data_IF_096886723327
#
_entry.id   IF_096886723327
#
_cell.length_a   1.000
_cell.length_b   1.000
_cell.length_c   1.000
_cell.angle_alpha   90.00
_cell.angle_beta   90.00
_cell.angle_gamma   90.00
#
_symmetry.space_group_name_H-M   'P 1'
#
loop_
_entity.id
_entity.type
_entity.pdbx_description
1 polymer ?
#
# COMPACT_ATOMS: atom_id res chain seq x y z
N UNK A 1 -45.60 -2.27 -38.30
CA UNK A 1 -44.62 -1.50 -39.23
C UNK A 1 -43.60 -1.65 -38.65
N UNK A 2 -42.48 -1.22 -39.04
CA UNK A 2 -41.15 -1.56 -38.30
C UNK A 2 -40.78 0.00 -39.00
N UNK A 3 -39.87 1.19 -37.51
CA UNK A 3 -39.66 1.87 -37.81
C UNK A 3 -37.71 1.76 -37.17
N UNK A 4 -36.75 1.51 -38.37
CA UNK A 4 -35.89 1.98 -38.08
C UNK A 4 -34.90 3.45 -37.01
N UNK A 5 -34.72 3.72 -36.26
CA UNK A 5 -33.57 4.76 -36.35
C UNK A 5 -32.82 4.68 -35.09
N UNK A 6 -31.18 4.44 -35.03
CA UNK A 6 -30.53 5.03 -34.19
C UNK A 6 -30.42 6.32 -33.69
N UNK A 7 -29.64 6.81 -32.88
CA UNK A 7 -28.22 6.90 -32.90
C UNK A 7 -27.74 5.87 -31.64
N UNK A 8 -25.92 5.72 -31.15
CA UNK A 8 -25.40 5.70 -29.75
C UNK A 8 -25.20 7.11 -29.54
N UNK A 9 -25.33 6.95 -28.28
CA UNK A 9 -24.72 7.97 -27.60
C UNK A 9 -24.36 7.08 -26.34
N UNK A 10 -22.73 6.86 -26.29
CA UNK A 10 -21.93 7.23 -25.40
C UNK A 10 -22.10 8.17 -24.55
N UNK A 11 -22.35 7.84 -23.18
CA UNK A 11 -21.39 8.92 -21.74
C UNK A 11 -21.21 7.74 -20.67
N UNK A 12 -19.73 7.73 -21.25
CA UNK A 12 -18.59 7.50 -19.91
C UNK A 12 -18.90 8.56 -19.37
N UNK A 13 -19.88 8.47 -18.36
CA UNK A 13 -19.72 9.20 -16.98
C UNK A 13 -18.72 9.23 -15.68
N UNK A 14 -17.91 9.89 -15.95
CA UNK A 14 -16.40 10.02 -15.19
C UNK A 14 -17.12 10.48 -14.08
N UNK A 15 -17.64 9.32 -13.12
CA UNK A 15 -18.25 9.70 -11.48
C UNK A 15 -17.02 9.79 -10.82
N UNK A 16 -16.41 11.09 -9.87
CA UNK A 16 -15.01 11.33 -8.92
C UNK A 16 -16.31 10.88 -8.03
N UNK A 17 -16.62 9.94 -7.39
CA UNK A 17 -16.91 9.25 -6.35
C UNK A 17 -15.26 9.49 -5.35
N UNK A 18 -15.76 10.51 -4.27
CA UNK A 18 -14.65 11.14 -2.94
C UNK A 18 -15.03 10.29 -2.27
N UNK A 19 -14.20 8.29 -2.53
CA UNK A 19 -14.03 7.06 -1.51
C UNK A 19 -13.96 7.73 0.18
N UNK A 20 -14.60 8.34 0.90
CA UNK A 20 -14.65 8.96 2.23
C UNK A 20 -14.51 7.33 2.75
N UNK A 21 -13.23 6.38 2.40
CA UNK A 21 -13.31 5.12 3.85
C UNK A 21 -13.22 5.36 4.86
N UNK A 22 -14.28 5.07 5.46
CA UNK A 22 -14.42 4.94 7.27
C UNK A 22 -13.68 4.56 8.11
N UNK A 23 -12.78 4.51 8.84
CA UNK A 23 -11.93 3.56 9.16
C UNK A 23 -13.20 2.37 9.51
N UNK A 24 -12.05 0.87 8.54
CA UNK A 24 -12.87 -0.40 9.43
C UNK A 24 -12.86 -0.47 10.42
N UNK A 25 -13.42 -0.38 11.10
CA UNK A 25 -13.90 -1.35 12.79
C UNK A 25 -13.11 -2.15 12.71
N UNK A 26 -11.48 -2.52 13.02
CA UNK A 26 -10.36 -3.46 13.13
C UNK A 26 -11.59 -4.31 14.44
N UNK A 27 -11.97 -5.30 14.09
CA UNK A 27 -12.07 -6.50 15.17
C UNK A 27 -11.12 -6.82 15.69
N UNK A 28 -11.40 -6.61 16.83
CA UNK A 28 -10.34 -6.99 18.21
C UNK A 28 -9.93 -8.33 18.06
N UNK A 29 -8.72 -9.19 17.74
CA UNK A 29 -9.20 -10.54 18.22
C UNK A 29 -9.09 -10.56 19.74
N UNK A 30 -9.96 -11.58 20.31
CA UNK A 30 -9.66 -11.74 21.70
C UNK A 30 -8.07 -12.06 21.63
N UNK A 31 -7.99 -11.43 22.56
CA UNK A 31 -6.02 -11.43 22.79
C UNK A 31 -5.86 -12.60 24.29
N UNK A 32 -6.02 -13.75 23.64
CA UNK A 32 -5.26 -14.56 24.27
C UNK A 32 -3.76 -14.58 24.03
N UNK A 33 -2.70 -14.25 25.35
CA UNK A 33 -1.59 -14.74 24.95
C UNK A 33 -0.66 -13.13 25.44
N UNK A 34 0.89 -13.08 25.49
CA UNK A 34 1.53 -12.18 26.32
C UNK A 34 1.49 -10.63 25.36
N UNK A 35 1.84 -9.65 26.07
CA UNK A 35 1.35 -8.57 25.29
C UNK A 35 2.87 -8.20 24.37
N UNK A 36 2.30 -8.11 22.91
CA UNK A 36 3.05 -7.89 22.02
C UNK A 36 3.60 -6.17 21.51
N UNK A 37 4.65 -5.91 21.67
CA UNK A 37 4.81 -4.38 21.16
C UNK A 37 5.96 -4.71 20.47
N UNK A 38 5.52 -3.50 19.63
CA UNK A 38 6.69 -3.16 18.46
C UNK A 38 7.63 -1.89 19.08
N UNK A 39 9.11 -2.52 19.69
CA UNK A 39 9.95 -1.93 20.18
C UNK A 39 10.43 -0.75 19.02
N UNK A 40 10.70 -1.05 17.96
CA UNK A 40 11.54 0.03 17.13
C UNK A 40 10.87 -0.78 15.35
N UNK A 41 11.29 0.10 14.35
CA UNK A 41 10.90 -0.15 12.92
C UNK A 41 11.72 1.15 12.56
N UNK A 42 12.43 0.41 11.00
CA UNK A 42 13.16 1.38 10.24
C UNK A 42 13.01 0.86 9.00
N UNK A 43 12.62 1.37 7.99
CA UNK A 43 12.56 1.49 6.70
C UNK A 43 13.52 1.99 5.81
N UNK A 44 14.02 1.31 4.68
CA UNK A 44 14.71 2.02 3.59
C UNK A 44 13.51 3.20 2.97
N UNK A 45 14.35 4.47 2.17
CA UNK A 45 13.75 5.38 1.33
C UNK A 45 13.26 4.82 0.94
N UNK A 46 12.02 5.81 0.63
CA UNK A 46 11.24 5.16 -1.20
C UNK A 46 11.26 5.92 -2.26
N UNK A 47 12.38 5.36 -2.87
CA UNK A 47 12.74 6.08 -4.69
C UNK A 47 12.40 5.70 -5.82
N UNK A 48 11.94 6.15 -6.85
CA UNK A 48 11.49 5.82 -8.19
C UNK A 48 12.60 4.53 -8.40
N UNK A 49 12.12 3.90 -9.05
CA UNK A 49 12.54 2.37 -9.90
C UNK A 49 13.57 3.10 -11.06
N UNK A 50 14.54 2.76 -11.04
CA UNK A 50 15.66 3.27 -12.45
C UNK A 50 16.22 3.97 -11.57
N UNK A 51 16.47 4.52 -10.50
CA UNK A 51 17.03 5.94 -9.81
C UNK A 51 18.07 5.14 -9.34
N UNK A 52 18.34 5.36 -7.57
CA UNK A 52 19.44 5.10 -6.69
C UNK A 52 19.97 3.82 -6.21
N UNK A 53 18.79 2.77 -6.37
CA UNK A 53 19.11 1.24 -6.00
C UNK A 53 18.38 0.65 -7.57
N UNK A 54 18.92 0.72 -8.61
CA UNK A 54 18.43 0.45 -9.28
C UNK A 54 19.60 -0.91 -9.97
N UNK A 55 20.71 -1.12 -9.56
CA UNK A 55 21.78 -1.97 -9.54
C UNK A 55 22.33 -3.37 -8.79
N UNK A 56 21.14 -2.77 -7.24
CA UNK A 56 20.85 -3.58 -6.21
C UNK A 56 19.76 -4.70 -6.13
N UNK A 57 19.85 -6.11 -5.50
CA UNK A 57 19.07 -6.79 -5.35
C UNK A 57 18.17 -6.74 -4.06
N UNK A 58 16.21 -7.23 -4.41
CA UNK A 58 15.74 -6.60 -2.89
C UNK A 58 16.06 -7.52 -1.84
N UNK A 59 17.16 -8.35 -1.80
CA UNK A 59 17.82 -9.28 -0.58
C UNK A 59 18.50 -7.70 -0.27
N UNK A 60 19.20 -7.15 -0.72
CA UNK A 60 20.10 -5.92 -0.40
C UNK A 60 19.66 -4.62 0.29
N UNK A 61 18.51 -4.32 -0.32
CA UNK A 61 17.58 -3.48 0.49
C UNK A 61 17.32 -4.20 1.71
N UNK A 62 16.58 -5.39 2.09
CA UNK A 62 16.26 -6.39 2.91
C UNK A 62 17.47 -5.62 3.96
N UNK A 63 18.57 -6.83 3.89
CA UNK A 63 19.63 -6.54 4.61
C UNK A 63 20.21 -4.88 5.32
N UNK A 64 20.05 -4.07 4.52
CA UNK A 64 20.17 -2.75 5.05
C UNK A 64 18.80 -2.11 5.74
N UNK A 65 17.65 -2.44 5.66
CA UNK A 65 16.79 -2.21 6.40
C UNK A 65 16.96 -2.95 7.80
N UNK A 66 17.20 -4.80 7.99
CA UNK A 66 17.80 -5.40 8.82
C UNK A 66 18.63 -4.61 10.01
N UNK A 67 19.63 -4.22 9.04
CA UNK A 67 20.81 -3.66 9.54
C UNK A 67 20.54 -2.17 10.43
N UNK A 68 20.17 -1.63 10.07
CA UNK A 68 19.00 -0.34 10.65
C UNK A 68 18.31 -0.31 11.65
N UNK A 69 17.69 -1.35 11.74
CA UNK A 69 16.81 -2.05 13.20
C UNK A 69 17.87 -2.43 14.16
N UNK A 70 18.91 -3.12 14.09
CA UNK A 70 19.80 -3.41 14.74
C UNK A 70 20.85 -2.46 15.55
N UNK A 71 21.62 -1.53 14.59
CA UNK A 71 22.19 -0.78 14.32
C UNK A 71 21.90 0.14 15.66
N UNK A 72 20.31 0.76 15.36
CA UNK A 72 19.54 1.35 16.38
C UNK A 72 19.26 1.13 18.24
N UNK A 73 19.31 -0.40 18.28
CA UNK A 73 18.96 -1.00 19.63
C UNK A 73 20.59 -0.95 20.37
N UNK A 74 22.04 -0.97 19.76
CA UNK A 74 23.04 -0.98 19.96
C UNK A 74 23.69 0.05 20.32
#
# INVERSE_FOLDING_TARGET
>A
MLRFGRPLQSIRGLATAAATAAPAAAKRPARVGPNIVLVDAVRTPFVMSGTVFKDLWAVDLQREALKGTIQLLY
#
